data_IF_326882846334
#
_entry.id   IF_326882846334
#
_cell.length_a   1.000
_cell.length_b   1.000
_cell.length_c   1.000
_cell.angle_alpha   90.00
_cell.angle_beta   90.00
_cell.angle_gamma   90.00
#
_symmetry.space_group_name_H-M   'P 1'
#
loop_
_entity.id
_entity.type
_entity.pdbx_description
1 polymer ?
#
# COMPACT_ATOMS: atom_id res chain seq x y z
N UNK A 1 30.27 30.98 -7.77
CA UNK A 1 30.07 29.53 -6.99
C UNK A 1 29.37 29.84 -5.50
N UNK A 2 28.32 30.43 -5.17
CA UNK A 2 27.85 30.77 -4.43
C UNK A 2 25.98 30.11 -4.39
N UNK A 3 25.60 30.52 -5.98
CA UNK A 3 24.06 29.82 -6.36
C UNK A 3 23.92 28.44 -6.84
N UNK A 4 25.38 27.66 -6.56
CA UNK A 4 25.11 26.03 -6.95
C UNK A 4 24.73 25.27 -5.93
N UNK A 5 24.95 26.00 -4.56
CA UNK A 5 25.05 24.84 -3.52
C UNK A 5 23.59 24.86 -2.80
N UNK A 6 22.25 26.17 -2.94
CA UNK A 6 21.16 26.04 -2.94
C UNK A 6 20.05 25.38 -3.66
N UNK A 7 20.78 24.38 -4.73
CA UNK A 7 20.07 23.80 -5.86
C UNK A 7 19.60 22.36 -5.55
N UNK A 8 20.38 22.26 -4.36
CA UNK A 8 20.04 20.61 -3.27
C UNK A 8 18.67 21.36 -2.37
N UNK A 9 17.41 21.21 -3.51
CA UNK A 9 15.63 21.52 -3.63
C UNK A 9 15.59 20.51 -2.28
N UNK A 10 15.15 21.20 -1.04
CA UNK A 10 14.61 20.69 0.08
C UNK A 10 13.00 19.89 -0.29
N UNK A 11 13.27 18.94 -1.40
CA UNK A 11 12.02 17.83 -1.46
C UNK A 11 11.40 17.73 -0.26
N UNK A 12 10.38 18.30 0.27
CA UNK A 12 9.58 18.49 0.87
C UNK A 12 9.14 16.82 1.57
N UNK A 13 9.48 16.14 2.37
CA UNK A 13 8.87 14.75 2.44
C UNK A 13 7.87 14.63 2.66
N UNK A 14 7.06 14.12 1.86
CA UNK A 14 5.30 13.85 1.88
C UNK A 14 5.57 12.64 2.68
N UNK A 15 4.27 12.31 3.68
CA UNK A 15 3.58 11.65 4.69
C UNK A 15 2.67 11.07 3.89
N UNK A 16 2.22 9.83 3.64
CA UNK A 16 0.99 9.32 3.51
C UNK A 16 0.24 8.74 4.96
N UNK A 17 -0.76 9.30 5.31
CA UNK A 17 -1.78 8.29 6.30
C UNK A 17 -2.78 7.76 5.53
N UNK A 18 -3.01 5.99 5.44
CA UNK A 18 -3.51 5.53 5.08
C UNK A 18 -4.55 5.10 6.31
N UNK A 19 -6.01 4.87 6.33
CA UNK A 19 -6.83 4.51 6.77
C UNK A 19 -6.60 2.47 6.60
N UNK A 20 -6.33 2.29 6.90
CA UNK A 20 -5.61 0.61 6.84
C UNK A 20 -6.85 -0.18 7.49
N UNK A 21 -7.97 0.15 8.51
CA UNK A 21 -9.08 -0.55 8.34
C UNK A 21 -10.04 -0.37 7.30
N UNK A 22 -10.70 1.19 6.94
CA UNK A 22 -11.22 1.18 5.33
C UNK A 22 -10.71 0.56 4.40
N UNK A 23 -9.67 0.25 4.45
CA UNK A 23 -9.26 -0.14 2.87
C UNK A 23 -9.27 -1.58 3.00
N UNK A 24 -8.19 -2.39 3.99
CA UNK A 24 -8.90 -4.28 4.53
C UNK A 24 -9.91 -4.76 4.59
N UNK A 25 -11.26 -3.64 4.46
CA UNK A 25 -12.38 -4.17 4.69
C UNK A 25 -12.91 -4.21 3.15
N UNK A 26 -12.34 -2.60 2.68
CA UNK A 26 -12.92 -2.90 0.87
C UNK A 26 -12.07 -4.06 0.41
N UNK A 27 -10.29 -4.36 0.62
CA UNK A 27 -9.78 -4.93 -0.28
C UNK A 27 -10.65 -6.81 -0.13
N UNK A 28 -10.99 -7.19 1.27
CA UNK A 28 -12.06 -8.41 1.12
C UNK A 28 -13.00 -8.70 0.57
N UNK A 29 -13.63 -7.36 0.36
CA UNK A 29 -15.36 -7.53 -0.50
C UNK A 29 -15.42 -7.68 -2.13
N UNK A 30 -13.82 -6.78 -2.80
CA UNK A 30 -13.88 -6.64 -3.07
C UNK A 30 -13.42 -7.93 -4.21
N UNK A 31 -12.90 -9.33 -4.25
CA UNK A 31 -12.19 -10.33 -4.49
C UNK A 31 -13.22 -11.36 -4.13
N UNK A 32 -14.22 -11.62 -4.71
CA UNK A 32 -14.88 -12.72 -4.75
C UNK A 32 -14.58 -13.74 -5.00
N UNK A 33 -13.81 -14.20 -6.02
CA UNK A 33 -13.51 -15.55 -6.23
C UNK A 33 -12.67 -16.47 -6.01
N UNK A 34 -12.38 -15.73 -4.19
CA UNK A 34 -11.33 -16.84 -3.07
C UNK A 34 -9.92 -16.73 -3.99
N UNK A 35 -9.38 -16.80 -2.86
CA UNK A 35 -7.76 -16.73 -2.88
C UNK A 35 -7.34 -17.77 -1.85
N UNK A 36 -6.81 -18.35 -1.51
CA UNK A 36 -6.15 -19.32 -0.39
C UNK A 36 -4.54 -19.57 -0.57
N UNK A 37 -4.07 -19.59 0.23
CA UNK A 37 -2.56 -20.18 0.67
C UNK A 37 -2.79 -21.37 -0.10
N UNK A 38 -1.66 -22.11 -0.79
CA UNK A 38 -1.72 -23.25 -1.24
C UNK A 38 -1.12 -24.64 -0.09
N UNK A 39 -0.51 -23.83 0.86
CA UNK A 39 0.39 -25.22 1.83
C UNK A 39 -1.08 -24.64 2.77
N UNK A 40 -1.69 -23.67 3.69
CA UNK A 40 -2.39 -23.84 4.51
C UNK A 40 -3.60 -23.81 4.95
N UNK A 41 -4.38 -23.34 3.61
CA UNK A 41 -5.86 -23.34 3.02
C UNK A 41 -6.74 -22.16 3.49
N UNK A 42 -5.71 -20.92 4.13
CA UNK A 42 -6.21 -20.06 4.91
C UNK A 42 -6.31 -18.64 3.52
N UNK A 43 -7.63 -17.90 4.31
CA UNK A 43 -7.91 -17.24 2.83
C UNK A 43 -6.85 -15.64 2.89
N UNK A 44 -6.29 -15.22 1.92
CA UNK A 44 -5.67 -14.70 1.81
C UNK A 44 -5.74 -13.43 0.56
N UNK A 45 -6.85 -13.46 0.27
CA UNK A 45 -7.21 -11.94 -0.51
C UNK A 45 -7.40 -10.77 -0.04
N UNK A 46 -7.65 -10.94 1.07
CA UNK A 46 -7.54 -9.39 1.51
C UNK A 46 -6.28 -8.79 1.45
N UNK A 47 -5.60 -9.35 2.28
CA UNK A 47 -4.01 -9.26 2.01
C UNK A 47 -3.76 -8.88 0.70
N UNK A 48 -4.05 -9.68 -0.23
CA UNK A 48 -3.53 -9.78 -1.37
C UNK A 48 -3.76 -8.28 -1.96
N UNK A 49 -5.34 -8.25 -1.52
CA UNK A 49 -5.57 -6.34 -1.87
C UNK A 49 -5.21 -5.26 -1.89
N UNK A 50 -4.84 -5.61 -0.09
CA UNK A 50 -4.41 -4.62 0.33
C UNK A 50 -3.26 -4.17 0.02
N UNK A 51 -2.30 -4.96 -0.55
CA UNK A 51 -0.44 -4.56 -0.57
C UNK A 51 -0.85 -4.53 -2.14
N UNK A 52 -1.58 -4.73 -2.94
CA UNK A 52 -1.82 -3.97 -4.43
C UNK A 52 -2.18 -2.68 -4.52
N UNK A 53 -2.79 -2.29 -3.19
CA UNK A 53 -3.31 -0.57 -3.61
C UNK A 53 -2.11 0.12 -2.89
N UNK A 54 -1.25 -0.36 -2.48
CA UNK A 54 0.09 0.69 -1.64
C UNK A 54 1.21 0.10 -2.83
N UNK A 55 0.75 -0.67 -3.46
CA UNK A 55 2.40 -0.29 -5.13
C UNK A 55 2.08 0.49 -5.67
#
# INVERSE_FOLDING_TARGET
MILMLDYNLRMSKTIYIIDGHAQIFRAYFAIRGGMNSPTTGEPTHAVFGMAGMML
#
